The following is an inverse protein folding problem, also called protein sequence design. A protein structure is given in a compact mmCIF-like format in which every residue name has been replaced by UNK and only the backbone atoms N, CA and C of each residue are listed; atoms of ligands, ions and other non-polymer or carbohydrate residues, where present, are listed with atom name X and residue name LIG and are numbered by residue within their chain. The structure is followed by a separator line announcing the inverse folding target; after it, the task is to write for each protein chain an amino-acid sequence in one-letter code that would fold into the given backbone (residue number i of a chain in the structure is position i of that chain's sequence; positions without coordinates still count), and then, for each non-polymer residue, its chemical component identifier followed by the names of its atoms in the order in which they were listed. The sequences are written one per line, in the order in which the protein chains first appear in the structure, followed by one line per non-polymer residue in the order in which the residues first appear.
data_IF_200815237013
#
_entry.id   IF_200815237013
#
_cell.length_a   1.000
_cell.length_b   1.000
_cell.length_c   1.000
_cell.angle_alpha   90.00
_cell.angle_beta   90.00
_cell.angle_gamma   90.00
#
_symmetry.space_group_name_H-M   'P 1'
#
loop_
_entity.id
_entity.type
_entity.pdbx_description
1 polymer ?
#
# COMPACT_ATOMS: atom_id res chain seq x y z
N UNK A 1 7.17 8.65 -18.47
CA UNK A 1 7.44 7.87 -17.35
C UNK A 1 6.68 8.90 -15.78
N UNK A 2 4.92 8.52 -15.89
CA UNK A 2 4.21 9.56 -15.10
C UNK A 2 4.59 9.67 -13.53
N UNK A 3 4.76 10.76 -13.06
CA UNK A 3 5.04 10.71 -11.38
C UNK A 3 3.60 10.64 -11.05
N UNK A 4 3.11 9.47 -10.18
CA UNK A 4 1.92 9.28 -9.84
C UNK A 4 1.44 9.98 -8.69
N UNK A 5 0.68 11.16 -9.34
CA UNK A 5 -0.16 12.19 -7.63
C UNK A 5 -0.70 11.07 -6.81
N UNK A 6 0.69 11.47 -5.72
CA UNK A 6 0.13 10.40 -4.47
C UNK A 6 -0.67 10.54 -3.74
N UNK A 7 -1.50 11.71 -3.70
CA UNK A 7 -2.51 12.60 -2.91
C UNK A 7 -3.89 12.16 -3.42
N UNK A 8 -3.69 10.50 -4.76
CA UNK A 8 -4.81 10.20 -5.24
C UNK A 8 -5.17 8.43 -4.83
N UNK A 9 -4.07 8.18 -4.13
CA UNK A 9 -4.53 6.78 -3.57
C UNK A 9 -5.17 7.19 -2.05
N UNK A 10 -6.35 6.64 -2.30
CA UNK A 10 -6.91 6.48 -0.52
C UNK A 10 -6.66 5.13 -0.30
N UNK A 11 -5.06 5.29 0.62
CA UNK A 11 -4.81 4.07 1.44
C UNK A 11 -5.31 3.67 2.82
N UNK A 12 -5.74 2.96 3.46
CA UNK A 12 -6.39 2.60 4.30
C UNK A 12 -5.20 2.84 5.81
N UNK A 13 -3.91 2.13 5.50
CA UNK A 13 -2.78 1.87 5.92
C UNK A 13 -1.48 2.25 5.36
N UNK A 14 -0.86 3.04 5.35
CA UNK A 14 0.48 3.34 5.04
C UNK A 14 2.37 3.32 5.74
N UNK A 15 2.98 2.12 5.48
CA UNK A 15 3.64 2.18 5.99
C UNK A 15 5.21 2.93 5.45
N UNK A 16 4.80 3.62 4.73
CA UNK A 16 6.10 4.50 4.13
C UNK A 16 5.81 5.84 3.90
N UNK A 17 5.21 6.45 4.52
CA UNK A 17 4.27 7.75 3.35
C UNK A 17 5.45 8.93 2.38
N UNK A 18 4.83 9.03 1.66
CA UNK A 18 5.32 10.34 1.05
C UNK A 18 5.62 11.58 1.57
N UNK A 19 6.72 12.38 1.81
CA UNK A 19 6.72 13.73 2.47
C UNK A 19 5.75 14.66 1.63
N UNK A 20 5.12 15.52 1.58
CA UNK A 20 4.35 16.40 0.42
C UNK A 20 5.49 17.19 0.15
N UNK A 21 5.49 17.33 -1.09
CA UNK A 21 5.96 18.87 -2.08
C UNK A 21 7.65 18.66 -2.23
N UNK A 22 7.70 17.39 -1.55
CA UNK A 22 9.22 17.19 -1.43
C UNK A 22 9.58 16.31 -2.88
N UNK A 23 10.63 16.60 -3.17
CA UNK A 23 10.98 15.55 -5.08
C UNK A 23 12.56 15.26 -4.76
N UNK A 24 12.94 14.12 -4.64
CA UNK A 24 14.54 13.56 -4.75
C UNK A 24 15.09 14.11 -5.86
N UNK A 25 16.55 13.85 -5.72
CA UNK A 25 17.32 14.64 -6.83
C UNK A 25 17.01 13.07 -8.34
N UNK A 26 16.53 12.29 -8.17
CA UNK A 26 15.72 11.28 -9.22
C UNK A 26 14.92 11.91 -9.63
N UNK A 27 13.86 12.71 -9.15
CA UNK A 27 12.95 13.55 -9.23
C UNK A 27 11.45 12.47 -9.03
N UNK A 28 11.77 11.62 -8.30
CA UNK A 28 10.92 10.70 -7.69
C UNK A 28 10.13 11.58 -5.84
N UNK A 29 9.01 10.95 -5.57
CA UNK A 29 8.12 11.70 -4.43
C UNK A 29 9.83 10.94 -3.00
N UNK A 30 10.01 12.11 -2.15
CA UNK A 30 10.88 11.47 -0.66
C UNK A 30 9.97 10.62 -0.33
N UNK A 31 10.28 9.68 0.66
CA UNK A 31 9.30 8.96 1.63
C UNK A 31 9.80 8.71 2.93
N UNK A 32 9.41 8.82 3.88
CA UNK A 32 9.60 9.30 5.36
C UNK A 32 10.96 8.18 5.50
N UNK A 33 11.10 6.79 5.53
CA UNK A 33 11.98 5.78 6.12
C UNK A 33 12.52 5.54 4.29
N UNK A 34 13.86 5.75 4.66
CA UNK A 34 14.45 4.42 3.48
C UNK A 34 14.32 3.70 3.01
N UNK A 35 13.18 2.92 2.36
CA UNK A 35 12.41 1.32 2.01
C UNK A 35 13.66 0.72 2.42
N UNK A 36 14.37 0.27 2.32
CA UNK A 36 15.57 -0.84 2.14
C UNK A 36 15.60 -1.13 3.75
N UNK A 37 15.74 -0.02 4.70
CA UNK A 37 15.24 0.62 6.45
C UNK A 37 14.69 0.20 6.54
N UNK A 38 13.32 0.30 6.31
CA UNK A 38 12.05 0.49 6.65
C UNK A 38 11.44 -1.20 7.51
N UNK A 39 11.99 -1.59 8.35
CA UNK A 39 12.02 -2.71 9.77
C UNK A 39 10.84 -2.63 10.23
N UNK A 40 10.71 -3.75 11.18
CA UNK A 40 9.80 -4.50 12.62
C UNK A 40 8.43 -3.64 12.26
N UNK A 41 7.81 -3.80 11.06
CA UNK A 41 6.18 -3.57 11.14
C UNK A 41 5.73 -4.23 11.30
N UNK A 42 4.17 -4.61 11.51
CA UNK A 42 3.20 -5.66 11.34
C UNK A 42 1.96 -5.39 11.50
N UNK A 43 1.16 -5.89 10.45
CA UNK A 43 -0.31 -5.63 10.49
C UNK A 43 -0.83 -7.12 10.98
N UNK A 44 -2.33 -7.23 11.68
CA UNK A 44 -2.69 -8.80 11.81
C UNK A 44 -3.69 -8.51 11.82
N UNK A 45 -4.56 -9.72 11.96
CA UNK A 45 -6.01 -9.92 11.80
C UNK A 45 -7.20 -8.86 11.78
N UNK A 46 -7.10 -8.50 10.32
CA UNK A 46 -7.89 -7.46 9.96
C UNK A 46 -8.87 -7.93 8.77
N UNK A 47 -9.98 -7.19 8.81
CA UNK A 47 -10.69 -6.95 7.45
C UNK A 47 -10.83 -5.61 7.10
N UNK A 48 -9.31 -5.58 5.49
CA UNK A 48 -9.62 -4.53 5.05
C UNK A 48 -10.97 -3.95 3.98
N UNK A 49 -11.72 -3.66 4.27
CA UNK A 49 -13.59 -3.03 3.28
C UNK A 49 -12.69 -1.70 2.45
N UNK A 50 -12.32 -1.50 1.40
CA UNK A 50 -12.66 -0.79 0.58
C UNK A 50 -13.97 -0.26 -0.39
N UNK A 51 -14.55 -1.53 -0.50
CA UNK A 51 -15.98 -1.99 -0.88
C UNK A 51 -17.03 -0.27 -1.19
N UNK A 52 -17.07 0.33 -0.18
CA UNK A 52 -17.74 1.81 -0.47
C UNK A 52 -17.34 2.74 -0.97
N UNK A 53 -15.87 2.77 -1.35
CA UNK A 53 -15.13 3.66 -2.55
C UNK A 53 -15.64 3.47 -3.81
N UNK A 54 -15.52 4.63 -4.72
CA UNK A 54 -16.08 4.16 -5.96
C UNK A 54 -15.16 3.46 -6.77
N UNK A 55 -15.59 2.81 -7.50
CA UNK A 55 -14.75 1.86 -8.83
C UNK A 55 -13.51 2.47 -9.59
N UNK A 56 -14.19 4.09 -9.69
CA UNK A 56 -12.96 4.43 -10.53
C UNK A 56 -11.37 5.30 -9.77
N UNK A 57 -11.66 5.04 -8.36
CA UNK A 57 -10.61 5.66 -7.14
C UNK A 57 -10.03 4.90 -6.91
N UNK A 58 -8.46 4.84 -6.66
CA UNK A 58 -7.41 3.88 -6.34
C UNK A 58 -7.61 3.88 -5.04
N UNK A 59 -8.59 2.47 -4.70
CA UNK A 59 -9.07 2.37 -3.34
C UNK A 59 -7.63 1.14 -2.85
N UNK A 60 -6.63 1.33 -2.08
CA UNK A 60 -5.96 0.60 -1.80
C UNK A 60 -5.84 0.42 0.04
N UNK A 61 -6.01 -1.46 0.13
CA UNK A 61 -5.68 -1.50 1.57
C UNK A 61 -4.59 -1.09 2.40
N UNK A 62 -3.47 -1.30 1.95
CA UNK A 62 -1.95 -1.41 2.53
C UNK A 62 -1.19 -0.77 1.43
N UNK A 63 -0.61 0.42 1.95
CA UNK A 63 1.05 0.86 1.46
C UNK A 63 1.91 -0.17 1.90
N UNK A 64 2.49 -0.88 1.59
CA UNK A 64 3.78 -2.01 2.22
C UNK A 64 5.05 -1.92 1.57
N UNK A 65 6.04 -0.36 1.20
CA UNK A 65 6.82 -0.21 1.29
C UNK A 65 7.69 -0.62 2.58
N UNK A 66 8.51 -1.88 2.75
CA UNK A 66 8.94 -2.38 3.88
C UNK A 66 10.27 -3.35 3.85
N UNK A 67 11.30 -2.93 4.61
CA UNK A 67 12.63 -4.14 4.66
C UNK A 67 11.98 -5.40 5.61
N UNK A 68 13.32 -5.92 5.52
CA UNK A 68 12.65 -7.39 6.37
C UNK A 68 12.29 -7.16 7.56
N UNK A 69 12.02 -8.27 8.42
CA UNK A 69 11.44 -8.26 10.25
C UNK A 69 10.21 -7.72 9.69
N UNK A 70 9.09 -8.03 8.96
CA UNK A 70 8.37 -7.31 8.59
C UNK A 70 7.37 -8.74 8.21
N UNK A 71 5.73 -8.11 8.81
CA UNK A 71 4.37 -9.19 8.05
C UNK A 71 2.94 -8.97 7.84
N UNK A 72 2.84 -9.22 7.46
CA UNK A 72 1.41 -8.94 6.99
C UNK A 72 0.65 -10.73 7.41
N UNK A 73 -0.44 -11.01 8.48
CA UNK A 73 -0.79 -11.90 8.88
C UNK A 73 -2.46 -12.19 8.77
N UNK A 74 -3.05 -13.09 8.82
CA UNK A 74 -4.33 -13.48 8.91
C UNK A 74 -5.65 -11.73 8.35
N UNK A 75 -5.30 -11.27 6.80
CA UNK A 75 -6.21 -10.24 7.10
C UNK A 75 -7.09 -10.53 5.23
N UNK A 76 -8.30 -9.93 5.46
CA UNK A 76 -9.18 -10.52 4.55
C UNK A 76 -9.10 -8.87 3.84
N UNK A 77 -8.86 -8.74 2.62
CA UNK A 77 -8.95 -7.45 1.56
C UNK A 77 -10.57 -7.67 1.11
N UNK A 78 -11.89 -6.90 1.03
CA UNK A 78 -12.70 -6.22 0.52
C UNK A 78 -12.75 -5.59 -0.61
N UNK A 79 -12.71 -5.87 -2.13
CA UNK A 79 -12.82 -4.94 -3.08
C UNK A 79 -13.71 -4.64 -3.96
N UNK A 80 -14.14 -3.49 -4.86
CA UNK A 80 -15.05 -3.69 -5.60
C UNK A 80 -14.54 -4.16 -6.57
N UNK A 81 -16.06 -4.97 -7.15
CA UNK A 81 -15.99 -6.44 -8.04
C UNK A 81 -16.32 -5.97 -9.51
N UNK A 82 -16.31 -4.53 -9.74
CA UNK A 82 -16.93 -3.45 -11.11
C UNK A 82 -15.94 -4.03 -12.29
N UNK A 83 -16.63 -3.91 -13.01
CA UNK A 83 -15.16 -4.58 -14.56
C UNK A 83 -14.40 -2.49 -14.59
N UNK A 84 -13.34 -2.51 -14.93
CA UNK A 84 -12.20 -1.52 -14.68
C UNK A 84 -12.27 -0.83 -13.26
N UNK A 85 -12.25 -1.54 -12.38
CA UNK A 85 -11.69 -0.98 -10.54
C UNK A 85 -10.60 -0.86 -10.87
N UNK A 86 -10.24 0.33 -10.16
CA UNK A 86 -8.96 0.47 -9.36
C UNK A 86 -8.18 -0.05 -7.92
N UNK A 87 -9.15 -1.16 -7.75
CA UNK A 87 -9.54 -1.33 -6.00
C UNK A 87 -7.95 -2.26 -6.32
N UNK A 88 -7.28 -1.96 -5.02
CA UNK A 88 -6.05 -3.26 -4.92
C UNK A 88 -5.95 -3.38 -3.41
N UNK A 89 -5.44 -4.37 -3.33
CA UNK A 89 -5.36 -5.00 -1.91
C UNK A 89 -3.85 -4.40 -0.94
N UNK A 90 -2.58 -4.53 -1.77
CA UNK A 90 -1.62 -4.01 -1.32
C UNK A 90 -0.50 -3.44 -2.46
N UNK A 91 -0.42 -2.53 -2.11
CA UNK A 91 0.64 -1.31 -3.31
C UNK A 91 1.86 -1.65 -2.77
N UNK A 92 2.46 -2.05 -3.36
CA UNK A 92 4.19 -1.95 -2.81
C UNK A 92 5.58 -1.77 -3.98
N UNK A 93 5.90 -0.78 -4.36
CA UNK A 93 6.56 -0.16 -5.54
C UNK A 93 7.76 -1.04 -5.74
N UNK A 94 8.45 -0.83 -4.33
CA UNK A 94 9.78 -1.49 -3.58
C UNK A 94 10.38 -1.49 -2.06
N UNK A 95 11.05 -2.31 -1.95
CA UNK A 95 11.95 -2.44 -0.92
C UNK A 95 12.98 -3.50 -0.52
N UNK A 96 12.85 -4.22 0.90
CA UNK A 96 13.70 -5.64 0.91
C UNK A 96 13.33 -6.50 1.83
N UNK A 97 12.28 -6.93 1.32
CA UNK A 97 10.97 -7.65 2.18
C UNK A 97 11.14 -8.44 2.90
N UNK A 98 10.11 -8.26 4.11
CA UNK A 98 9.79 -9.70 5.00
C UNK A 98 8.47 -10.95 4.76
N UNK A 99 7.70 -11.00 5.17
CA UNK A 99 6.87 -12.49 5.38
C UNK A 99 5.18 -12.15 5.23
N UNK A 100 4.39 -12.43 4.10
CA UNK A 100 3.51 -12.35 3.85
C UNK A 100 2.80 -14.31 4.19
N UNK A 101 2.02 -14.31 4.77
CA UNK A 101 0.73 -15.48 5.08
C UNK A 101 -0.46 -15.08 5.51
N UNK A 102 -1.69 -16.55 4.90
CA UNK A 102 -3.17 -16.08 5.33
C UNK A 102 -3.61 -14.49 5.15
N UNK A 103 -3.72 -14.44 4.05
CA UNK A 103 -4.26 -13.06 3.09
C UNK A 103 -5.33 -13.55 2.51
N UNK A 104 -6.22 -13.34 2.42
CA UNK A 104 -7.57 -13.51 1.50
C UNK A 104 -7.62 -12.24 0.51
N UNK A 105 -8.28 -12.48 -0.92
CA UNK A 105 -8.70 -11.51 -1.46
C UNK A 105 -9.85 -11.49 -2.46
N UNK A 106 -10.97 -10.52 -2.22
CA UNK A 106 -12.10 -10.72 -2.33
C UNK A 106 -12.13 -9.19 -3.46
N UNK A 107 -11.70 -9.28 -4.60
CA UNK A 107 -12.09 -8.45 -5.69
C UNK A 107 -12.69 -8.64 -6.96
#
# INVERSE_FOLDING_TARGET
MKVLDTTKFDLITDADPYIPGEIGPDGNGVNWWTNQNNFFRSVRNFVIDVTAMSPAAFGTGIHWQVGQATSLMNIDFKMNKAAGTKHQGVFMENGSGGFMSDLTFDG
#
